data_IF_379440005449
#
_entry.id   IF_379440005449
#
_cell.length_a   1.000
_cell.length_b   1.000
_cell.length_c   1.000
_cell.angle_alpha   90.00
_cell.angle_beta   90.00
_cell.angle_gamma   90.00
#
_symmetry.space_group_name_H-M   'P 1'
#
loop_
_entity.id
_entity.type
_entity.pdbx_description
1 polymer ?
#
# COMPACT_ATOMS: atom_id res chain seq x y z
N UNK A 1 15.75 -20.38 1.66
CA UNK A 1 15.31 -21.39 2.90
C UNK A 1 13.72 -20.77 3.18
N UNK A 2 12.73 -21.36 3.06
CA UNK A 2 11.12 -21.13 3.92
C UNK A 2 11.42 -20.98 5.15
N UNK A 3 11.37 -19.84 6.32
CA UNK A 3 10.75 -19.68 7.00
C UNK A 3 9.18 -19.48 7.42
N UNK A 4 9.10 -20.93 7.75
CA UNK A 4 7.45 -20.93 7.81
C UNK A 4 6.92 -20.23 8.61
N UNK A 5 6.28 -19.28 7.97
CA UNK A 5 5.75 -17.86 9.16
C UNK A 5 4.79 -19.06 10.17
N UNK A 6 5.35 -18.73 11.74
CA UNK A 6 4.24 -19.40 12.48
C UNK A 6 3.69 -18.12 13.05
N UNK A 7 1.76 -18.60 13.27
CA UNK A 7 0.80 -17.74 12.99
C UNK A 7 1.22 -16.66 14.87
N UNK A 8 0.84 -16.23 15.25
CA UNK A 8 0.87 -15.21 16.45
C UNK A 8 0.53 -16.25 17.54
N UNK A 9 -0.90 -17.01 17.79
CA UNK A 9 -1.54 -17.76 18.26
C UNK A 9 -0.72 -18.39 18.72
N UNK A 10 -0.32 -20.17 17.67
CA UNK A 10 0.76 -20.82 17.18
C UNK A 10 1.95 -20.64 18.18
N UNK A 11 2.82 -19.30 17.93
CA UNK A 11 3.65 -19.03 18.63
C UNK A 11 3.86 -18.84 20.08
N UNK A 12 2.74 -18.06 20.12
CA UNK A 12 2.31 -18.04 22.29
C UNK A 12 1.96 -19.60 22.30
N UNK A 13 1.12 -20.07 21.70
CA UNK A 13 0.31 -21.72 22.40
C UNK A 13 1.80 -22.46 22.85
N UNK A 14 2.95 -22.61 21.45
CA UNK A 14 3.71 -23.62 21.45
C UNK A 14 5.02 -23.27 22.65
N UNK A 15 4.86 -21.99 22.68
CA UNK A 15 5.94 -21.68 24.00
C UNK A 15 5.65 -21.29 25.33
N UNK A 16 4.28 -21.25 25.29
CA UNK A 16 3.37 -21.08 27.07
C UNK A 16 3.65 -23.36 27.03
N UNK A 17 3.04 -23.52 26.54
CA UNK A 17 3.16 -25.36 26.34
C UNK A 17 4.79 -25.76 26.40
N UNK A 18 5.60 -25.38 25.57
CA UNK A 18 6.94 -25.93 26.15
C UNK A 18 7.47 -25.41 27.50
N UNK A 19 7.00 -24.64 28.21
CA UNK A 19 7.72 -24.22 29.33
C UNK A 19 6.66 -24.83 30.28
N UNK A 20 5.34 -24.71 30.41
CA UNK A 20 4.50 -25.63 30.97
C UNK A 20 5.35 -27.34 31.14
N UNK A 21 4.65 -27.94 29.88
CA UNK A 21 5.64 -29.15 30.09
C UNK A 21 6.83 -29.80 30.15
N UNK A 22 7.98 -28.65 29.22
CA UNK A 22 9.41 -28.72 30.54
C UNK A 22 9.29 -28.46 32.13
N UNK A 23 8.81 -27.55 32.42
CA UNK A 23 9.04 -27.45 34.04
C UNK A 23 8.44 -28.64 34.81
N UNK A 24 7.31 -29.41 34.34
CA UNK A 24 7.16 -30.72 34.68
C UNK A 24 7.94 -31.67 34.49
N UNK A 25 7.84 -31.73 33.51
CA UNK A 25 9.11 -32.85 32.70
C UNK A 25 10.56 -32.66 33.59
N UNK A 26 10.64 -31.14 34.09
CA UNK A 26 12.16 -31.50 34.80
C UNK A 26 11.69 -31.30 36.34
N UNK A 27 11.06 -31.35 36.85
CA UNK A 27 10.41 -31.78 38.45
C UNK A 27 10.36 -33.16 38.31
N UNK A 28 9.71 -33.52 37.44
CA UNK A 28 9.47 -35.23 37.24
C UNK A 28 10.77 -35.85 37.52
N UNK A 29 11.67 -35.38 36.37
CA UNK A 29 13.12 -35.65 36.03
C UNK A 29 14.03 -36.32 37.26
N UNK A 30 13.80 -34.76 38.47
CA UNK A 30 14.41 -34.68 39.06
C UNK A 30 14.13 -35.42 40.06
N UNK A 31 12.63 -35.38 40.47
CA UNK A 31 12.21 -36.59 42.05
C UNK A 31 12.42 -38.13 41.26
N UNK A 32 12.06 -38.34 39.83
CA UNK A 32 12.81 -40.19 39.75
C UNK A 32 14.34 -40.23 40.20
N UNK A 33 15.23 -38.84 39.53
CA UNK A 33 16.65 -39.40 40.12
C UNK A 33 17.25 -39.39 41.02
N UNK A 34 16.64 -38.83 42.29
CA UNK A 34 16.61 -38.80 43.79
C UNK A 34 15.64 -40.12 43.98
N UNK A 35 14.81 -40.88 43.70
CA UNK A 35 14.31 -41.88 44.73
C UNK A 35 15.56 -42.69 43.65
N UNK A 36 16.18 -42.71 42.24
CA UNK A 36 16.60 -43.94 41.80
C UNK A 36 17.90 -43.94 42.53
N UNK A 37 18.99 -42.51 42.94
CA UNK A 37 19.86 -42.49 43.95
C UNK A 37 19.49 -42.85 45.29
N UNK A 38 18.53 -42.49 45.91
CA UNK A 38 18.29 -43.48 47.42
C UNK A 38 18.12 -44.32 47.73
N UNK A 39 17.52 -45.02 46.22
CA UNK A 39 17.35 -46.24 46.50
C UNK A 39 18.71 -47.27 46.12
N UNK A 40 19.52 -46.44 45.55
CA UNK A 40 20.68 -47.07 45.14
C UNK A 40 21.96 -46.93 46.73
N UNK A 41 21.86 -45.84 46.93
CA UNK A 41 22.73 -46.03 48.18
C UNK A 41 22.18 -46.69 49.22
N UNK A 42 20.30 -46.91 49.58
CA UNK A 42 20.45 -48.03 50.05
C UNK A 42 20.75 -49.25 50.24
N UNK A 43 20.28 -49.82 48.96
CA UNK A 43 21.30 -51.35 48.28
C UNK A 43 22.58 -51.37 48.93
N UNK A 44 23.53 -50.19 48.48
CA UNK A 44 24.83 -50.20 48.82
C UNK A 44 25.29 -49.93 50.20
N UNK A 45 25.12 -49.55 51.38
CA UNK A 45 24.69 -49.60 52.66
C UNK A 45 24.11 -51.46 53.29
N UNK A 46 23.40 -51.81 52.92
CA UNK A 46 22.72 -53.14 52.67
C UNK A 46 24.15 -54.04 53.10
N UNK A 47 24.34 -54.73 53.59
CA UNK A 47 25.19 -56.06 54.11
C UNK A 47 25.04 -56.86 52.84
N UNK A 48 26.46 -57.63 52.19
CA UNK A 48 25.98 -58.16 50.94
C UNK A 48 25.11 -59.44 50.93
N UNK A 49 25.10 -59.88 51.98
CA UNK A 49 24.02 -61.55 52.56
C UNK A 49 22.73 -60.99 52.75
N UNK A 50 21.98 -59.98 52.76
CA UNK A 50 20.84 -59.38 52.67
C UNK A 50 20.37 -58.65 51.58
N UNK A 51 21.49 -58.27 50.88
CA UNK A 51 21.31 -57.41 49.42
C UNK A 51 20.96 -58.60 48.70
N UNK A 52 21.80 -59.86 48.59
CA UNK A 52 21.23 -60.85 47.71
C UNK A 52 20.07 -61.79 48.24
N UNK A 53 20.32 -61.68 49.00
CA UNK A 53 18.48 -62.07 50.09
C UNK A 53 17.23 -61.11 49.11
N UNK A 54 17.30 -59.87 49.46
CA UNK A 54 16.52 -59.25 49.00
C UNK A 54 15.99 -58.82 47.58
N UNK A 55 17.29 -59.06 46.47
CA UNK A 55 17.25 -59.17 45.06
C UNK A 55 16.50 -60.43 44.76
N UNK A 56 16.84 -61.64 45.63
CA UNK A 56 15.66 -62.78 45.13
C UNK A 56 14.11 -62.85 45.65
N UNK A 57 14.01 -62.42 46.85
CA UNK A 57 12.77 -62.17 47.16
C UNK A 57 12.15 -61.07 46.50
N UNK A 58 12.57 -59.67 45.95
CA UNK A 58 12.47 -58.67 45.09
C UNK A 58 11.78 -59.27 43.54
N UNK A 59 12.22 -60.47 42.98
CA UNK A 59 12.10 -60.98 42.34
C UNK A 59 10.78 -62.35 42.37
N UNK A 60 10.64 -63.13 43.56
CA UNK A 60 9.46 -63.60 44.26
C UNK A 60 8.92 -63.51 45.31
N UNK A 61 8.35 -62.32 46.06
CA UNK A 61 8.11 -62.09 47.37
C UNK A 61 7.25 -63.60 47.67
N UNK A 62 6.61 -64.46 46.89
CA UNK A 62 6.10 -65.05 47.78
C UNK A 62 6.75 -66.51 48.07
N UNK A 63 7.86 -66.77 48.19
CA UNK A 63 8.96 -67.59 48.88
C UNK A 63 9.13 -67.23 50.20
N UNK A 64 9.47 -65.77 50.70
CA UNK A 64 8.73 -66.01 52.23
C UNK A 64 8.70 -64.47 52.36
N UNK A 65 6.90 -64.17 52.51
CA UNK A 65 6.50 -62.71 52.54
C UNK A 65 6.78 -61.80 53.80
N UNK A 66 6.88 -63.10 54.86
CA UNK A 66 7.64 -62.39 56.20
C UNK A 66 8.85 -61.83 56.29
N UNK A 67 9.65 -62.28 55.53
CA UNK A 67 11.02 -62.07 55.77
C UNK A 67 11.55 -60.99 54.57
N UNK A 68 10.87 -60.58 53.67
CA UNK A 68 10.24 -59.89 52.65
C UNK A 68 9.79 -58.28 53.34
N UNK A 69 8.42 -58.06 53.73
CA UNK A 69 8.59 -57.34 54.79
C UNK A 69 9.41 -56.81 55.68
N UNK A 70 9.98 -57.67 56.55
CA UNK A 70 10.90 -57.55 57.24
C UNK A 70 12.00 -56.88 56.96
N UNK A 71 12.98 -57.18 55.70
CA UNK A 71 13.88 -56.49 55.09
C UNK A 71 13.62 -55.03 54.73
N UNK A 72 11.72 -54.87 53.91
CA UNK A 72 11.39 -53.85 53.59
C UNK A 72 11.23 -52.74 54.89
N UNK A 73 10.41 -53.27 55.76
CA UNK A 73 10.72 -52.43 57.11
C UNK A 73 11.37 -52.15 57.63
N UNK A 74 12.52 -52.39 57.82
CA UNK A 74 13.85 -52.07 58.01
C UNK A 74 14.51 -51.39 57.71
N UNK A 75 14.71 -51.23 56.34
CA UNK A 75 15.52 -50.44 55.14
C UNK A 75 15.33 -49.26 55.09
N UNK A 76 13.52 -49.71 54.18
CA UNK A 76 12.42 -48.54 53.48
C UNK A 76 11.49 -48.03 54.09
N UNK A 77 11.35 -48.22 55.76
CA UNK A 77 10.89 -48.09 57.17
C UNK A 77 9.41 -48.06 56.78
N UNK A 78 8.59 -47.89 58.26
CA UNK A 78 7.34 -47.83 58.37
C UNK A 78 6.36 -46.56 57.79
N UNK A 79 7.22 -45.66 57.57
CA UNK A 79 7.03 -44.48 56.73
C UNK A 79 6.22 -44.41 55.12
N UNK A 80 6.12 -45.56 54.92
CA UNK A 80 5.88 -45.34 53.09
C UNK A 80 4.28 -45.48 53.11
N UNK A 81 3.41 -45.45 54.30
CA UNK A 81 2.14 -45.38 54.50
C UNK A 81 1.61 -44.17 55.27
N UNK A 82 2.32 -43.06 55.67
CA UNK A 82 1.99 -41.87 56.54
C UNK A 82 1.99 -40.90 55.03
N UNK A 83 1.52 -40.46 55.02
CA UNK A 83 1.78 -38.81 53.95
C UNK A 83 1.24 -37.83 54.91
N UNK A 84 2.64 -37.72 56.00
CA UNK A 84 2.89 -36.35 56.65
C UNK A 84 3.11 -35.22 55.56
N UNK A 85 2.79 -34.36 55.54
CA UNK A 85 3.03 -32.95 54.90
C UNK A 85 4.21 -32.78 55.30
N UNK A 86 5.01 -32.99 56.22
CA UNK A 86 6.35 -32.96 56.78
C UNK A 86 7.71 -33.68 56.20
N UNK A 87 6.96 -35.15 55.24
CA UNK A 87 7.97 -36.23 54.62
C UNK A 87 9.08 -34.90 53.66
N UNK A 88 10.39 -35.73 53.31
CA UNK A 88 11.36 -35.64 52.94
C UNK A 88 10.73 -35.15 51.35
N UNK A 89 10.07 -36.00 51.10
CA UNK A 89 9.60 -35.99 49.38
C UNK A 89 8.35 -34.47 49.29
N UNK A 90 8.09 -34.28 50.42
CA UNK A 90 7.14 -32.89 50.09
C UNK A 90 7.97 -31.24 50.25
N UNK A 91 8.92 -31.67 51.30
CA UNK A 91 10.11 -30.82 51.02
C UNK A 91 10.82 -30.47 49.71
N UNK A 92 11.36 -31.79 49.33
CA UNK A 92 11.95 -31.81 47.70
C UNK A 92 11.60 -31.51 46.94
N UNK A 93 9.57 -31.26 46.80
CA UNK A 93 8.75 -30.88 45.78
C UNK A 93 9.21 -29.44 45.88
N UNK A 94 8.53 -28.96 47.05
CA UNK A 94 9.03 -27.68 47.40
C UNK A 94 10.14 -27.08 47.16
N UNK A 95 11.19 -27.08 46.84
CA UNK A 95 12.58 -26.88 46.88
C UNK A 95 12.50 -26.78 45.11
N UNK A 96 11.90 -27.99 44.33
CA UNK A 96 12.36 -28.44 42.96
C UNK A 96 11.23 -26.77 42.55
N UNK A 97 10.27 -26.87 43.42
CA UNK A 97 9.04 -25.79 42.58
C UNK A 97 9.58 -24.12 42.39
N UNK A 98 10.31 -23.93 44.03
CA UNK A 98 11.04 -22.66 43.53
C UNK A 98 12.50 -22.50 43.10
N UNK A 99 13.34 -23.36 42.85
CA UNK A 99 13.99 -23.37 42.05
C UNK A 99 13.65 -23.12 40.69
N UNK A 100 12.56 -23.57 39.91
CA UNK A 100 12.22 -24.15 39.02
C UNK A 100 11.63 -22.36 37.95
N UNK A 101 10.92 -21.74 39.15
CA UNK A 101 10.20 -20.69 39.25
C UNK A 101 11.41 -19.72 38.42
N UNK A 102 12.29 -19.45 38.73
CA UNK A 102 13.26 -18.17 38.01
C UNK A 102 13.78 -18.68 36.66
N UNK A 103 13.71 -20.18 36.42
CA UNK A 103 13.50 -20.76 34.71
C UNK A 103 12.41 -20.54 34.21
N UNK A 104 11.35 -20.25 34.72
CA UNK A 104 10.22 -20.51 34.13
C UNK A 104 10.10 -19.08 34.05
N UNK A 105 10.65 -17.53 34.77
CA UNK A 105 10.43 -16.31 34.17
C UNK A 105 11.45 -15.51 33.76
N UNK A 106 12.74 -16.49 33.34
CA UNK A 106 13.88 -15.88 32.23
C UNK A 106 13.23 -16.16 31.30
N UNK A 107 12.82 -17.95 30.85
CA UNK A 107 12.78 -18.19 29.86
C UNK A 107 11.26 -17.78 29.12
N UNK A 108 10.51 -17.22 29.83
CA UNK A 108 9.34 -16.34 29.64
C UNK A 108 9.28 -15.10 29.48
N UNK A 109 10.09 -14.11 29.98
CA UNK A 109 10.82 -12.73 29.63
C UNK A 109 11.47 -13.11 28.46
N UNK A 110 12.53 -13.43 27.78
CA UNK A 110 12.91 -13.81 26.82
C UNK A 110 12.13 -14.34 25.93
N UNK A 111 10.97 -14.95 25.64
CA UNK A 111 10.25 -15.69 24.61
C UNK A 111 9.23 -14.14 24.71
N UNK A 112 9.09 -13.41 25.20
CA UNK A 112 8.32 -12.33 24.95
C UNK A 112 9.13 -11.02 24.54
N UNK A 113 10.56 -10.46 24.71
CA UNK A 113 10.92 -9.92 24.32
C UNK A 113 10.71 -8.93 22.79
N UNK A 114 11.06 -10.52 21.82
CA UNK A 114 10.88 -9.83 20.59
C UNK A 114 9.29 -9.39 20.00
N UNK A 115 8.61 -9.81 20.51
CA UNK A 115 7.49 -9.38 20.85
C UNK A 115 6.78 -7.62 21.21
N UNK A 116 7.64 -7.66 22.22
CA UNK A 116 7.26 -6.10 22.87
C UNK A 116 8.49 -5.21 21.91
N UNK A 117 9.51 -5.32 21.96
CA UNK A 117 10.46 -4.80 20.64
C UNK A 117 9.54 -4.60 19.40
N UNK A 118 8.97 -5.58 18.75
CA UNK A 118 8.48 -5.15 17.49
C UNK A 118 7.49 -4.25 17.48
N UNK A 119 6.88 -4.42 18.89
CA UNK A 119 5.38 -3.76 19.16
C UNK A 119 5.95 -1.82 19.52
N UNK A 120 7.36 -1.71 20.24
CA UNK A 120 8.08 -0.67 20.53
C UNK A 120 8.65 -0.29 19.49
N UNK A 121 8.93 -0.70 18.27
CA UNK A 121 9.47 0.05 17.57
C UNK A 121 7.95 0.30 16.51
N UNK A 122 7.15 -0.25 15.90
CA UNK A 122 6.23 0.41 15.46
C UNK A 122 5.39 1.45 16.01
N UNK A 123 5.50 0.94 17.48
CA UNK A 123 4.74 2.59 17.69
C UNK A 123 5.76 3.85 17.89
N UNK A 124 7.20 3.56 17.40
CA UNK A 124 7.90 4.72 17.79
C UNK A 124 7.60 5.62 16.29
N UNK A 125 7.89 4.94 15.32
CA UNK A 125 7.89 4.69 14.16
C UNK A 125 6.44 5.30 13.44
N UNK A 126 5.56 4.78 14.10
CA UNK A 126 4.17 5.16 13.77
C UNK A 126 3.71 6.86 14.53
N UNK A 127 4.57 7.22 15.81
CA UNK A 127 5.06 8.55 16.06
C UNK A 127 5.57 9.57 15.59
N UNK A 128 6.09 9.18 14.63
CA UNK A 128 7.42 9.74 13.68
C UNK A 128 6.38 10.07 12.27
N UNK A 129 5.59 9.24 12.04
CA UNK A 129 4.78 9.46 10.84
C UNK A 129 3.49 10.35 11.09
N UNK A 130 3.01 10.33 12.90
CA UNK A 130 2.59 10.99 12.98
C UNK A 130 2.82 12.59 13.40
N UNK A 131 3.82 13.18 12.93
CA UNK A 131 4.66 14.26 13.47
C UNK A 131 4.82 14.84 12.14
N UNK A 132 4.97 13.88 10.83
CA UNK A 132 4.83 14.27 9.84
C UNK A 132 6.29 13.77 8.76
N UNK A 133 7.10 13.02 9.39
CA UNK A 133 8.16 11.64 8.83
C UNK A 133 7.91 11.01 8.53
N UNK A 134 7.39 10.98 7.12
CA UNK A 134 6.95 9.94 5.96
C UNK A 134 8.30 8.47 5.45
N UNK A 135 9.30 9.61 5.60
CA UNK A 135 10.71 8.51 5.47
C UNK A 135 11.07 7.34 6.24
N UNK A 136 10.33 7.59 8.07
CA UNK A 136 10.83 6.67 8.79
C UNK A 136 9.82 5.13 8.63
N UNK A 137 11.16 3.90 8.49
CA UNK A 137 10.28 3.17 8.48
C UNK A 137 10.21 1.99 9.56
N UNK A 138 9.26 0.89 9.75
CA UNK A 138 9.59 0.20 11.23
C UNK A 138 10.44 -0.94 10.66
N UNK A 139 11.89 -0.84 11.54
CA UNK A 139 12.62 -2.09 11.88
C UNK A 139 12.32 -3.21 12.24
N UNK A 140 12.30 -4.51 11.29
CA UNK A 140 11.86 -5.80 11.78
C UNK A 140 12.83 -6.03 12.90
N UNK A 141 12.54 -7.35 13.61
CA UNK A 141 12.83 -7.66 14.67
C UNK A 141 12.92 -9.19 14.45
N UNK A 142 14.02 -9.92 14.80
CA UNK A 142 14.67 -11.39 14.29
C UNK A 142 13.54 -12.29 15.59
N UNK A 143 12.99 -13.35 15.08
CA UNK A 143 12.19 -14.21 15.80
C UNK A 143 10.47 -13.25 16.33
N UNK A 144 10.28 -12.34 16.00
CA UNK A 144 8.96 -11.79 15.90
C UNK A 144 8.21 -12.92 14.97
N UNK A 145 6.72 -12.92 15.71
CA UNK A 145 5.81 -13.55 15.07
C UNK A 145 5.50 -12.89 13.57
N UNK A 146 5.08 -14.34 12.54
CA UNK A 146 4.62 -13.86 11.45
C UNK A 146 3.29 -12.69 11.08
N UNK A 147 2.56 -12.63 11.98
CA UNK A 147 1.23 -11.52 11.89
C UNK A 147 1.72 -9.81 12.17
N UNK A 148 2.78 -9.95 13.07
CA UNK A 148 3.60 -8.62 13.26
C UNK A 148 4.35 -8.71 12.47
N UNK A 149 5.54 -9.25 11.52
CA UNK A 149 6.17 -9.14 10.65
C UNK A 149 5.33 -8.20 9.32
N UNK A 150 4.48 -9.47 9.37
CA UNK A 150 3.27 -8.70 8.18
C UNK A 150 2.60 -7.50 8.41
N UNK A 151 2.18 -7.44 9.82
CA UNK A 151 1.62 -5.79 10.16
C UNK A 151 3.10 -4.67 10.03
N UNK A 152 4.20 -5.20 10.29
CA UNK A 152 4.99 -4.50 9.78
C UNK A 152 5.10 -4.33 8.37
N UNK A 153 5.12 -4.80 7.97
CA UNK A 153 5.17 -4.90 6.19
C UNK A 153 3.98 -3.99 5.43
N UNK A 154 2.84 -4.21 6.34
CA UNK A 154 2.13 -3.57 5.87
C UNK A 154 1.54 -1.80 6.07
N UNK A 155 2.31 -1.69 7.53
CA UNK A 155 2.72 -0.62 7.86
C UNK A 155 3.74 0.62 6.93
N UNK A 156 4.84 -0.03 6.66
CA UNK A 156 5.98 0.29 5.77
C UNK A 156 5.61 0.78 4.38
N UNK A 157 4.39 -0.09 3.81
CA UNK A 157 3.84 0.15 2.33
C UNK A 157 3.11 1.02 2.79
N UNK A 158 2.15 1.31 3.51
CA UNK A 158 1.30 2.41 3.90
C UNK A 158 2.20 4.26 4.20
N UNK A 159 2.99 3.67 4.74
CA UNK A 159 4.14 5.02 4.86
C UNK A 159 5.02 5.12 3.90
N UNK A 160 4.94 4.69 2.51
CA UNK A 160 5.54 4.64 1.18
C UNK A 160 4.60 5.12 0.59
N UNK A 161 3.36 4.90 0.70
CA UNK A 161 2.45 5.39 -0.24
C UNK A 161 2.30 7.25 0.45
N UNK A 162 1.78 7.15 1.76
CA UNK A 162 1.62 8.49 2.73
C UNK A 162 3.34 9.42 1.88
N UNK A 163 4.36 8.99 1.76
CA UNK A 163 5.21 9.80 1.65
C UNK A 163 5.36 10.15 -0.15
N UNK A 164 5.35 9.20 -1.12
CA UNK A 164 4.60 9.46 -2.27
C UNK A 164 3.33 10.40 -2.50
N UNK A 165 2.13 10.24 -1.87
CA UNK A 165 1.28 11.36 -1.95
C UNK A 165 1.52 12.58 -1.35
N UNK A 166 2.41 12.75 -0.73
CA UNK A 166 3.00 14.21 0.18
C UNK A 166 3.85 14.82 -0.94
N UNK A 167 4.66 14.20 -1.63
CA UNK A 167 5.65 14.51 -2.53
C UNK A 167 5.22 14.91 -3.56
N UNK A 168 4.11 14.25 -4.10
CA UNK A 168 2.95 14.77 -5.33
C UNK A 168 2.02 15.92 -5.09
N UNK A 169 1.84 16.03 -4.24
CA UNK A 169 0.91 17.28 -3.25
C UNK A 169 1.78 18.52 -3.37
N UNK A 170 3.23 18.41 -2.86
CA UNK A 170 3.80 19.22 -2.71
C UNK A 170 4.59 19.68 -4.08
N UNK A 171 4.71 18.87 -4.91
CA UNK A 171 5.33 19.22 -6.23
C UNK A 171 4.22 19.84 -7.09
N UNK A 172 2.97 19.44 -7.01
CA UNK A 172 2.21 20.05 -7.65
C UNK A 172 1.58 21.79 -7.03
N UNK A 173 1.59 21.96 -5.66
CA UNK A 173 1.46 23.26 -5.58
C UNK A 173 2.87 24.15 -5.91
N UNK A 174 3.65 23.71 -5.87
CA UNK A 174 4.95 24.37 -6.28
C UNK A 174 5.15 24.92 -7.88
N UNK A 175 4.44 23.91 -8.55
CA UNK A 175 3.94 24.00 -10.45
C UNK A 175 3.15 25.09 -10.42
N UNK A 176 2.03 24.52 -9.66
CA UNK A 176 0.63 25.96 -9.60
C UNK A 176 1.29 27.20 -9.09
N UNK A 177 2.14 27.35 -8.29
CA UNK A 177 2.31 28.86 -7.84
C UNK A 177 3.49 28.97 -9.45
N UNK A 178 4.35 28.13 -9.58
CA UNK A 178 4.73 28.65 -11.11
C UNK A 178 3.57 28.79 -12.23
N UNK A 179 2.56 28.06 -12.36
CA UNK A 179 2.20 28.21 -13.55
C UNK A 179 1.13 29.63 -13.39
N UNK A 180 0.69 29.97 -12.22
CA UNK A 180 -0.23 31.28 -12.33
C UNK A 180 1.11 32.42 -12.06
N UNK A 181 2.03 32.26 -11.43
CA UNK A 181 3.20 33.57 -11.71
C UNK A 181 3.20 34.10 -13.15
N UNK A 182 4.03 33.02 -13.97
CA UNK A 182 4.34 33.45 -15.48
C UNK A 182 3.51 34.24 -15.89
N UNK A 183 1.52 34.61 -16.64
CA UNK A 183 1.23 34.95 -16.80
C UNK A 183 0.54 36.48 -16.28
N UNK A 184 0.64 36.43 -15.03
CA UNK A 184 0.57 37.52 -13.72
C UNK A 184 1.43 38.53 -14.17
N UNK A 185 3.09 37.73 -13.96
CA UNK A 185 4.20 38.85 -14.27
C UNK A 185 4.03 39.24 -15.64
N UNK A 186 4.03 38.48 -16.20
CA UNK A 186 3.80 39.15 -18.11
C UNK A 186 2.80 40.38 -18.11
N UNK A 187 1.45 39.86 -17.75
CA UNK A 187 0.35 40.98 -17.57
C UNK A 187 1.13 41.99 -16.53
N UNK A 188 1.56 42.61 -15.42
CA UNK A 188 1.70 43.10 -14.69
C UNK A 188 3.60 43.67 -14.97
N UNK A 189 4.36 43.00 -16.15
CA UNK A 189 5.40 43.33 -16.77
C UNK A 189 5.07 44.80 -17.58
N UNK A 190 3.78 44.18 -18.58
CA UNK A 190 3.77 44.93 -19.63
C UNK A 190 2.50 46.40 -19.17
N UNK A 191 1.57 46.23 -18.23
CA UNK A 191 1.11 47.53 -17.65
C UNK A 191 2.19 48.40 -16.92
N UNK A 192 3.13 48.04 -15.77
CA UNK A 192 4.50 48.70 -15.47
C UNK A 192 5.20 49.03 -16.59
N UNK A 193 5.25 48.44 -17.65
CA UNK A 193 5.90 49.28 -18.95
C UNK A 193 5.53 50.40 -19.83
N UNK A 194 4.00 50.42 -19.58
CA UNK A 194 2.79 51.68 -20.26
C UNK A 194 2.78 52.36 -18.96
N UNK A 195 3.00 52.55 -17.89
CA UNK A 195 2.70 53.68 -16.66
C UNK A 195 4.50 54.31 -17.03
N UNK A 196 4.99 53.37 -17.15
CA UNK A 196 6.28 53.92 -17.19
C UNK A 196 7.07 55.10 -18.40
N UNK A 197 6.07 55.07 -19.63
CA UNK A 197 5.72 55.27 -20.97
C UNK A 197 7.31 54.69 -21.95
N UNK A 198 7.30 53.55 -21.43
CA UNK A 198 8.47 52.43 -22.05
C UNK A 198 7.35 51.89 -23.70
N UNK A 199 5.96 51.32 -23.45
CA UNK A 199 5.01 50.89 -24.29
C UNK A 199 3.69 52.21 -24.28
N UNK A 200 3.62 52.30 -25.62
CA UNK A 200 2.44 53.33 -25.84
C UNK A 200 1.17 52.43 -25.08
N UNK A 201 0.09 52.79 -24.84
CA UNK A 201 -1.07 52.54 -24.51
C UNK A 201 -1.89 52.17 -25.73
N UNK A 202 -1.46 51.48 -26.56
CA UNK A 202 -2.14 50.80 -28.03
C UNK A 202 -3.42 49.47 -27.38
N UNK A 203 -4.13 49.83 -28.12
CA UNK A 203 -5.37 48.36 -28.46
C UNK A 203 -4.47 47.35 -28.25
N UNK A 204 -3.23 46.96 -29.24
CA UNK A 204 -2.35 45.81 -29.25
C UNK A 204 -1.96 45.80 -27.56
N UNK A 205 -1.27 46.52 -26.82
CA UNK A 205 -0.67 46.11 -25.73
C UNK A 205 -2.03 45.64 -24.83
N UNK A 206 -2.81 46.73 -24.51
CA UNK A 206 -3.99 46.49 -23.87
C UNK A 206 -4.47 44.64 -24.11
N UNK A 207 -4.85 44.01 -25.61
CA UNK A 207 -5.41 42.78 -25.88
C UNK A 207 -4.64 42.29 -25.21
N UNK A 208 -3.23 42.11 -25.39
CA UNK A 208 -1.75 41.18 -24.89
C UNK A 208 -1.64 40.97 -23.40
N UNK A 209 -2.31 42.33 -22.46
CA UNK A 209 -2.43 42.56 -20.99
C UNK A 209 -3.97 41.09 -20.81
N UNK A 210 -4.99 41.67 -21.50
CA UNK A 210 -6.37 40.89 -21.43
C UNK A 210 -5.89 39.33 -21.59
N UNK A 211 -5.03 39.10 -22.64
CA UNK A 211 -4.96 37.77 -23.43
C UNK A 211 -4.04 36.63 -21.87
N UNK A 212 -3.79 37.65 -21.60
CA UNK A 212 -2.76 37.09 -19.88
C UNK A 212 -3.36 36.15 -19.08
N UNK A 213 -4.64 37.38 -18.81
CA UNK A 213 -5.56 37.82 -17.62
C UNK A 213 -6.78 36.68 -17.97
N UNK A 214 -7.66 36.21 -18.93
CA UNK A 214 -8.12 35.02 -19.56
C UNK A 214 -7.35 33.53 -19.53
N UNK A 215 -6.36 33.78 -19.76
CA UNK A 215 -5.33 32.79 -19.46
C UNK A 215 -5.77 32.11 -18.22
N UNK A 216 -5.76 33.15 -17.44
CA UNK A 216 -5.40 33.03 -16.00
C UNK A 216 -6.23 32.44 -15.11
N UNK A 217 -7.48 32.98 -15.96
CA UNK A 217 -9.10 32.60 -15.32
C UNK A 217 -8.91 31.27 -16.00
N UNK A 218 -8.85 31.20 -17.13
CA UNK A 218 -8.86 29.71 -17.23
C UNK A 218 -8.02 28.18 -16.34
N UNK A 219 -6.59 28.98 -16.65
CA UNK A 219 -5.93 27.90 -15.64
C UNK A 219 -6.68 27.98 -13.63
N UNK A 220 -7.09 28.88 -13.32
CA UNK A 220 -8.17 29.22 -12.18
C UNK A 220 -9.10 27.99 -12.10
N UNK A 221 -10.26 27.95 -13.35
CA UNK A 221 -11.18 27.04 -13.77
C UNK A 221 -10.77 25.53 -13.73
N UNK A 222 -9.64 25.40 -14.12
CA UNK A 222 -9.05 24.10 -14.81
C UNK A 222 -8.47 23.25 -13.54
N UNK A 223 -7.62 24.22 -12.28
CA UNK A 223 -7.88 24.04 -10.93
C UNK A 223 -9.01 23.86 -10.11
N UNK A 224 -9.64 24.59 -10.04
CA UNK A 224 -11.04 24.37 -9.36
C UNK A 224 -11.97 23.07 -9.95
N UNK A 225 -12.05 22.61 -10.92
CA UNK A 225 -12.51 21.58 -11.51
C UNK A 225 -11.95 20.42 -10.47
N UNK A 226 -10.11 19.99 -10.82
CA UNK A 226 -9.40 19.41 -10.38
C UNK A 226 -9.82 19.19 -9.00
N UNK A 227 -9.76 20.09 -8.14
CA UNK A 227 -10.38 20.04 -6.80
C UNK A 227 -11.20 19.39 -6.58
N UNK A 228 -12.49 19.79 -7.20
CA UNK A 228 -13.65 19.00 -7.18
C UNK A 228 -13.95 17.72 -7.10
N UNK A 229 -13.12 17.19 -8.31
CA UNK A 229 -13.67 16.03 -8.86
C UNK A 229 -12.53 14.89 -7.67
N UNK A 230 -11.50 15.49 -6.98
CA UNK A 230 -10.65 14.78 -5.97
C UNK A 230 -11.40 14.85 -4.72
N UNK A 231 -12.19 16.05 -4.44
CA UNK A 231 -12.91 15.55 -3.31
C UNK A 231 -14.41 14.73 -3.66
N UNK A 232 -14.59 14.45 -4.97
CA UNK A 232 -15.34 13.61 -5.57
C UNK A 232 -16.74 14.48 -5.35
N UNK A 233 -16.61 15.62 -5.51
CA UNK A 233 -17.73 17.27 -5.70
C UNK A 233 -18.18 17.31 -6.80
N UNK A 234 -17.38 16.98 -7.71
CA UNK A 234 -17.87 17.88 -9.03
C UNK A 234 -19.17 17.01 -9.76
N UNK A 235 -20.07 17.40 -9.82
CA UNK A 235 -21.60 17.39 -10.12
C UNK A 235 -21.70 17.57 -11.56
N UNK A 236 -22.53 16.69 -12.29
CA UNK A 236 -22.76 15.97 -13.10
C UNK A 236 -24.20 15.99 -13.90
N UNK A 237 -24.01 16.69 -14.70
CA UNK A 237 -25.71 16.56 -15.63
C UNK A 237 -25.63 15.89 -16.48
N UNK A 238 -26.03 14.53 -15.75
CA UNK A 238 -26.18 13.26 -17.02
C UNK A 238 -28.01 12.80 -17.22
N UNK A 239 -27.83 13.10 -18.91
CA UNK A 239 -29.10 12.67 -19.42
C UNK A 239 -28.51 12.07 -20.73
N UNK A 240 -29.58 11.53 -21.89
CA UNK A 240 -29.04 10.84 -23.08
C UNK A 240 -29.13 11.84 -23.93
N UNK A 241 -27.86 12.00 -24.48
CA UNK A 241 -28.17 12.59 -26.15
C UNK A 241 -27.01 11.67 -26.86
N UNK A 242 -26.62 11.97 -28.22
CA UNK A 242 -25.89 11.33 -29.25
C UNK A 242 -24.70 11.66 -29.11
N UNK A 243 -23.66 10.65 -28.79
CA UNK A 243 -22.39 11.12 -28.79
C UNK A 243 -21.81 11.27 -30.01
N UNK A 244 -22.09 10.55 -31.32
CA UNK A 244 -21.35 11.13 -32.42
C UNK A 244 -21.81 12.93 -33.12
N UNK A 245 -23.04 13.46 -32.33
CA UNK A 245 -23.12 14.34 -32.86
C UNK A 245 -22.40 15.41 -32.03
N UNK A 246 -21.99 15.15 -30.84
CA UNK A 246 -21.29 16.02 -29.62
C UNK A 246 -19.89 15.87 -30.39
N UNK A 247 -19.32 15.15 -30.52
CA UNK A 247 -18.31 15.04 -31.29
C UNK A 247 -18.19 15.77 -32.76
N UNK A 248 -18.89 15.40 -33.89
CA UNK A 248 -19.29 16.02 -35.12
C UNK A 248 -19.21 17.77 -34.46
N UNK A 249 -19.35 18.43 -33.55
CA UNK A 249 -19.94 19.86 -33.16
C UNK A 249 -18.35 20.42 -32.46
N UNK A 250 -17.78 19.22 -31.59
CA UNK A 250 -16.53 19.67 -31.28
C UNK A 250 -15.53 19.90 -32.54
N UNK A 251 -15.57 19.22 -33.54
CA UNK A 251 -14.38 18.83 -34.34
C UNK A 251 -15.44 20.38 -35.51
N UNK A 252 -16.30 20.63 -35.63
CA UNK A 252 -16.56 21.55 -36.11
C UNK A 252 -15.64 22.64 -36.06
N UNK A 253 -16.12 22.85 -34.06
CA UNK A 253 -15.68 23.90 -32.96
C UNK A 253 -14.27 24.11 -33.62
N UNK A 254 -13.38 22.74 -33.53
CA UNK A 254 -11.69 22.97 -33.33
C UNK A 254 -11.20 23.46 -35.47
N UNK A 255 -12.40 23.03 -35.96
CA UNK A 255 -11.78 23.37 -37.44
C UNK A 255 -10.75 23.93 -37.98
N UNK A 256 -11.11 25.70 -37.91
CA UNK A 256 -9.73 26.81 -38.30
C UNK A 256 -8.78 26.17 -37.24
N UNK A 257 -8.11 25.92 -36.57
CA UNK A 257 -7.38 25.20 -35.84
C UNK A 257 -6.91 24.38 -36.28
N UNK A 258 -7.22 23.38 -36.62
CA UNK A 258 -6.75 22.31 -37.75
C UNK A 258 -6.50 22.59 -38.79
N UNK A 259 -7.37 23.46 -39.33
CA UNK A 259 -6.80 23.86 -41.07
C UNK A 259 -5.78 24.81 -40.73
N UNK A 260 -5.25 25.49 -39.82
CA UNK A 260 -4.13 26.19 -39.55
C UNK A 260 -2.95 25.67 -39.37
N UNK A 261 -3.20 24.33 -38.61
CA UNK A 261 -2.09 23.45 -38.62
C UNK A 261 -1.60 22.12 -39.61
N UNK A 262 -2.63 22.20 -40.88
CA UNK A 262 -2.36 21.54 -41.86
C UNK A 262 -3.38 20.23 -41.47
N UNK A 263 -4.00 19.86 -40.42
CA UNK A 263 -4.16 18.71 -39.58
C UNK A 263 -6.13 18.19 -40.14
N UNK A 264 -6.51 16.71 -40.62
CA UNK A 264 -7.33 16.27 -40.94
C UNK A 264 -7.61 15.68 -40.03
N UNK A 265 -9.13 16.13 -39.22
CA UNK A 265 -9.56 15.21 -38.03
C UNK A 265 -11.12 14.11 -38.77
N UNK A 266 -10.83 13.17 -38.59
CA UNK A 266 -12.30 12.29 -38.82
C UNK A 266 -12.79 11.85 -37.68
N UNK A 267 -14.42 11.72 -37.97
CA UNK A 267 -14.84 10.63 -36.66
C UNK A 267 -15.36 9.72 -37.40
N UNK A 268 -15.39 8.51 -36.83
CA UNK A 268 -15.86 6.97 -37.39
C UNK A 268 -16.84 6.86 -36.19
N UNK A 269 -18.11 7.26 -36.42
CA UNK A 269 -18.79 6.78 -35.58
C UNK A 269 -20.13 6.07 -36.04
N UNK A 270 -20.88 4.96 -35.06
CA UNK A 270 -22.12 4.56 -35.64
C UNK A 270 -23.07 5.77 -36.50
N UNK A 271 -24.10 5.50 -36.85
CA UNK A 271 -25.10 6.63 -37.24
C UNK A 271 -25.74 7.25 -35.73
N UNK A 272 -26.34 6.08 -35.35
CA UNK A 272 -27.01 6.39 -33.74
C UNK A 272 -26.05 5.80 -32.30
N UNK A 273 -25.61 7.11 -31.97
CA UNK A 273 -24.66 6.69 -30.77
C UNK A 273 -25.20 7.01 -29.48
N UNK A 274 -26.52 6.93 -28.68
CA UNK A 274 -26.82 7.24 -27.47
C UNK A 274 -26.03 7.03 -26.48
N UNK A 275 -25.60 8.16 -25.74
CA UNK A 275 -24.92 8.06 -24.68
C UNK A 275 -25.49 8.53 -23.21
N UNK A 276 -25.32 8.28 -22.06
CA UNK A 276 -25.97 8.47 -21.26
C UNK A 276 -24.70 9.65 -20.07
N UNK A 277 -24.31 10.56 -19.79
CA UNK A 277 -23.40 11.49 -19.41
C UNK A 277 -23.70 13.07 -19.45
N UNK A 278 -22.78 13.67 -18.87
CA UNK A 278 -22.57 15.11 -19.25
C UNK A 278 -22.24 15.78 -20.39
N UNK A 279 -22.67 16.12 -21.48
CA UNK A 279 -22.06 16.70 -22.93
C UNK A 279 -21.10 17.67 -22.76
N UNK A 280 -21.24 18.56 -21.59
CA UNK A 280 -20.64 19.69 -21.67
C UNK A 280 -19.27 19.46 -20.63
N UNK A 281 -19.19 18.53 -19.67
CA UNK A 281 -17.93 17.98 -19.01
C UNK A 281 -16.88 16.78 -20.47
N UNK A 282 -17.86 16.12 -21.00
CA UNK A 282 -17.40 15.24 -22.06
C UNK A 282 -16.85 15.83 -23.30
N UNK A 283 -17.57 16.74 -23.97
CA UNK A 283 -17.24 18.17 -24.95
C UNK A 283 -15.95 18.38 -24.19
N UNK A 284 -15.95 18.92 -23.38
CA UNK A 284 -14.64 19.79 -22.67
C UNK A 284 -13.36 18.58 -22.78
N UNK A 285 -13.75 17.16 -22.81
CA UNK A 285 -12.52 16.03 -22.75
C UNK A 285 -11.70 16.36 -23.82
N UNK A 286 -13.11 15.63 -25.01
CA UNK A 286 -12.69 15.59 -26.25
C UNK A 286 -12.19 17.03 -26.70
N UNK A 287 -12.52 18.14 -26.62
CA UNK A 287 -11.69 18.94 -26.88
C UNK A 287 -10.36 19.32 -26.39
N UNK A 288 -9.73 19.01 -25.34
CA UNK A 288 -8.63 19.02 -25.03
C UNK A 288 -8.06 17.69 -25.79
N UNK A 289 -8.33 16.37 -26.03
CA UNK A 289 -7.57 15.59 -26.40
C UNK A 289 -7.64 16.05 -27.96
N UNK A 290 -8.83 17.05 -28.81
CA UNK A 290 -8.33 17.67 -30.58
C UNK A 290 -6.92 18.91 -30.38
N UNK A 291 -7.19 19.31 -28.92
CA UNK A 291 -6.14 20.19 -28.96
C UNK A 291 -4.74 19.68 -28.57
N UNK A 292 -4.48 18.79 -27.97
CA UNK A 292 -3.17 17.85 -27.62
C UNK A 292 -2.74 17.35 -28.67
N UNK A 293 -3.64 16.97 -29.84
CA UNK A 293 -2.96 16.37 -31.02
C UNK A 293 -2.91 17.29 -32.16
N UNK A 294 -3.52 18.02 -32.18
CA UNK A 294 -3.40 19.40 -32.92
C UNK A 294 -1.79 20.01 -32.37
N UNK A 295 -1.58 20.45 -31.29
CA UNK A 295 -0.49 20.83 -30.80
C UNK A 295 0.77 19.81 -30.81
N UNK A 296 0.90 18.32 -30.62
CA UNK A 296 1.99 17.36 -30.29
C UNK A 296 2.06 16.96 -31.51
N UNK A 297 1.17 16.56 -32.39
CA UNK A 297 1.08 15.82 -33.61
C UNK A 297 0.50 16.42 -34.80
N UNK A 298 0.66 17.49 -35.39
CA UNK A 298 0.28 18.20 -36.44
C UNK A 298 1.19 17.96 -37.80
N UNK A 299 2.48 17.67 -37.59
CA UNK A 299 3.08 16.95 -38.14
C UNK A 299 2.64 15.50 -39.00
N UNK A 300 2.15 14.75 -38.07
CA UNK A 300 1.42 13.36 -38.69
C UNK A 300 0.07 13.59 -39.76
N UNK A 301 -0.83 15.39 -39.78
CA UNK A 301 -1.13 15.52 -40.58
C UNK A 301 -2.69 14.76 -40.59
N UNK A 302 -3.28 14.23 -39.96
CA UNK A 302 -4.37 13.35 -39.12
C UNK A 302 -4.81 13.13 -37.99
N UNK A 303 -5.59 13.18 -37.31
CA UNK A 303 -6.27 12.91 -36.23
C UNK A 303 -7.93 11.71 -36.74
N UNK A 304 -7.72 10.71 -36.34
CA UNK A 304 -8.93 9.52 -36.71
C UNK A 304 -9.19 9.20 -35.47
N UNK A 305 -10.47 9.50 -35.04
CA UNK A 305 -11.76 9.52 -34.00
C UNK A 305 -12.60 8.40 -34.25
N UNK A 306 -12.63 7.58 -33.48
CA UNK A 306 -13.56 6.05 -33.71
C UNK A 306 -14.32 5.68 -31.94
N UNK A 307 -15.27 5.38 -32.86
CA UNK A 307 -16.51 5.03 -31.46
C UNK A 307 -16.92 3.76 -31.36
N UNK A 308 -16.81 3.13 -30.71
CA UNK A 308 -17.44 1.69 -30.34
C UNK A 308 -17.92 1.33 -29.61
N UNK A 309 -19.37 0.60 -29.44
CA UNK A 309 -20.02 0.26 -28.46
C UNK A 309 -19.66 -1.38 -28.27
N UNK A 310 -19.25 -1.74 -27.44
CA UNK A 310 -18.34 -2.90 -26.82
C UNK A 310 -19.56 -3.58 -25.89
N UNK A 311 -19.72 -4.96 -25.57
CA UNK A 311 -20.96 -5.57 -25.22
C UNK A 311 -21.15 -4.97 -23.82
N UNK A 312 -20.19 -4.74 -22.82
CA UNK A 312 -20.54 -3.91 -21.97
C UNK A 312 -19.91 -2.48 -21.79
N UNK A 313 -19.85 -2.18 -22.69
CA UNK A 313 -18.78 -0.44 -22.71
C UNK A 313 -19.23 0.21 -23.85
N UNK A 314 -18.98 1.39 -23.96
CA UNK A 314 -18.78 2.29 -24.86
C UNK A 314 -17.18 2.59 -24.84
N UNK A 315 -16.37 2.50 -25.86
CA UNK A 315 -15.00 3.15 -26.53
C UNK A 315 -14.64 3.89 -27.40
N UNK A 316 -14.05 5.14 -27.14
CA UNK A 316 -13.60 5.84 -27.76
C UNK A 316 -12.06 5.95 -28.02
N UNK A 317 -11.58 5.83 -28.77
CA UNK A 317 -10.35 6.42 -29.35
C UNK A 317 -9.76 7.46 -30.01
N UNK A 318 -8.86 8.41 -29.75
CA UNK A 318 -8.54 9.62 -30.64
C UNK A 318 -6.85 8.94 -30.88
N UNK A 319 -6.56 8.56 -32.01
CA UNK A 319 -5.42 8.30 -33.07
C UNK A 319 -4.85 9.11 -33.78
N UNK A 320 -3.35 9.52 -33.31
CA UNK A 320 -2.71 10.40 -33.85
C UNK A 320 -1.80 9.61 -34.87
N UNK A 321 -0.98 10.45 -35.81
CA UNK A 321 0.00 9.96 -36.70
C UNK A 321 1.25 10.69 -35.89
N UNK A 322 1.37 11.35 -34.82
CA UNK A 322 2.49 12.22 -34.85
C UNK A 322 3.67 11.11 -34.56
N UNK A 323 4.57 11.70 -33.48
CA UNK A 323 5.82 11.08 -33.17
C UNK A 323 5.72 9.91 -31.94
N UNK A 324 4.47 10.04 -31.85
CA UNK A 324 3.80 9.24 -30.40
C UNK A 324 4.82 9.71 -28.95
N UNK A 325 5.17 9.07 -28.00
CA UNK A 325 5.71 9.32 -26.53
C UNK A 325 6.68 8.52 -26.22
N UNK A 326 7.55 8.79 -25.53
CA UNK A 326 8.43 7.64 -24.89
C UNK A 326 7.58 6.70 -24.19
N UNK A 327 8.18 5.61 -23.93
CA UNK A 327 7.28 4.48 -22.93
C UNK A 327 7.15 5.14 -21.63
N UNK A 328 8.03 5.14 -20.77
CA UNK A 328 8.29 5.93 -19.84
C UNK A 328 7.21 6.84 -19.71
N UNK A 329 6.91 7.72 -20.35
CA UNK A 329 6.45 8.93 -20.32
C UNK A 329 4.79 8.76 -19.97
N UNK A 330 4.10 7.71 -20.23
CA UNK A 330 2.71 7.07 -20.71
C UNK A 330 2.40 6.98 -19.15
N UNK A 331 2.81 6.43 -18.71
CA UNK A 331 2.12 6.28 -17.11
C UNK A 331 2.05 7.85 -16.56
N UNK A 332 2.73 8.40 -16.83
CA UNK A 332 2.70 9.80 -16.21
C UNK A 332 2.02 11.20 -17.15
N UNK A 333 1.88 10.96 -18.26
CA UNK A 333 0.84 11.99 -18.88
C UNK A 333 -0.44 11.98 -18.52
N UNK A 334 -0.94 11.95 -18.25
CA UNK A 334 -2.29 12.16 -16.90
C UNK A 334 -1.68 12.82 -15.31
N UNK A 335 -0.48 13.22 -15.50
CA UNK A 335 -0.42 13.71 -14.06
C UNK A 335 -0.17 15.14 -14.28
N UNK A 336 -0.75 15.95 -13.09
CA UNK A 336 -0.63 17.17 -13.07
C UNK A 336 0.62 17.90 -13.33
N UNK A 337 0.30 19.00 -14.31
CA UNK A 337 1.48 19.69 -14.69
C UNK A 337 2.89 18.76 -15.32
N UNK A 338 2.77 17.60 -16.12
CA UNK A 338 2.90 16.52 -16.43
C UNK A 338 4.04 16.86 -17.60
N UNK A 339 4.45 17.22 -18.90
CA UNK A 339 5.24 17.76 -19.87
C UNK A 339 6.36 16.53 -20.37
N UNK A 340 5.99 16.03 -21.78
CA UNK A 340 7.07 15.35 -22.29
C UNK A 340 8.60 16.73 -22.78
N UNK A 341 9.39 15.74 -21.80
CA UNK A 341 10.77 16.50 -21.87
C UNK A 341 11.45 16.72 -23.38
N UNK A 342 10.77 17.91 -24.33
CA UNK A 342 11.11 18.59 -25.73
C UNK A 342 10.95 19.67 -25.95
N UNK A 343 12.81 20.15 -25.92
CA UNK A 343 12.95 21.60 -25.73
C UNK A 343 11.95 22.47 -26.55
N UNK A 344 11.99 22.47 -27.12
CA UNK A 344 10.71 22.65 -28.29
C UNK A 344 9.30 23.29 -27.76
N UNK A 345 8.81 22.19 -27.20
CA UNK A 345 7.81 22.53 -26.35
C UNK A 345 7.25 23.73 -25.60
N UNK A 346 8.32 24.79 -25.40
CA UNK A 346 8.56 25.70 -24.47
C UNK A 346 7.27 27.04 -25.29
N UNK A 347 7.54 26.59 -26.55
CA UNK A 347 6.77 27.85 -27.02
C UNK A 347 5.60 27.65 -27.50
N UNK A 348 4.93 26.50 -27.17
CA UNK A 348 3.45 25.84 -27.50
C UNK A 348 2.85 26.37 -26.39
N UNK A 349 2.86 26.91 -25.06
CA UNK A 349 2.06 27.29 -23.85
C UNK A 349 1.09 26.26 -23.80
N UNK A 350 1.44 25.37 -22.53
CA UNK A 350 -0.03 24.68 -21.59
C UNK A 350 0.69 24.60 -20.96
N UNK A 351 -0.41 24.53 -19.67
CA UNK A 351 -0.40 24.18 -18.61
C UNK A 351 -0.12 22.94 -17.74
N UNK A 352 0.24 21.78 -19.03
CA UNK A 352 0.16 20.67 -18.40
C UNK A 352 -1.35 20.19 -17.75
N UNK A 353 -2.28 20.63 -17.44
CA UNK A 353 -3.53 20.04 -16.93
C UNK A 353 -4.42 19.70 -17.73
N UNK A 354 -4.50 19.43 -19.14
CA UNK A 354 -6.09 19.16 -19.53
C UNK A 354 -5.49 17.47 -19.80
N UNK A 355 -4.39 16.48 -19.79
CA UNK A 355 -5.32 15.32 -19.72
C UNK A 355 -5.51 14.59 -18.61
N UNK A 356 -4.84 15.66 -17.35
CA UNK A 356 -5.55 15.29 -15.88
C UNK A 356 -6.61 15.80 -16.07
N UNK A 357 -7.59 16.79 -16.26
CA UNK A 357 -8.59 17.08 -16.44
C UNK A 357 -9.62 16.09 -17.45
N UNK A 358 -9.20 15.23 -18.41
CA UNK A 358 -9.60 14.71 -19.02
C UNK A 358 -9.94 13.54 -18.52
N UNK A 359 -8.90 13.14 -17.61
CA UNK A 359 -9.07 11.98 -16.92
C UNK A 359 -10.31 12.15 -15.25
N UNK A 360 -9.89 13.19 -15.00
CA UNK A 360 -10.76 13.24 -13.64
C UNK A 360 -12.67 13.10 -14.20
N UNK A 361 -12.70 14.24 -15.50
CA UNK A 361 -14.01 13.89 -15.72
C UNK A 361 -14.49 12.81 -16.10
N UNK A 362 -13.32 11.99 -16.88
CA UNK A 362 -13.89 10.36 -17.42
C UNK A 362 -13.99 9.33 -15.96
N UNK A 363 -13.28 9.77 -15.02
CA UNK A 363 -13.69 9.00 -13.34
C UNK A 363 -14.73 9.04 -12.73
N UNK A 364 -14.93 10.36 -13.00
CA UNK A 364 -16.16 11.28 -12.32
C UNK A 364 -17.70 10.23 -13.07
N UNK A 365 -16.92 9.85 -14.51
CA UNK A 365 -18.48 9.86 -14.99
C UNK A 365 -18.25 8.02 -15.00
N UNK A 366 -17.20 7.41 -13.72
CA UNK A 366 -17.20 5.78 -13.46
C UNK A 366 -16.44 5.26 -15.13
N UNK A 367 -16.27 6.04 -15.83
CA UNK A 367 -15.31 5.45 -16.93
C UNK A 367 -13.70 5.65 -16.79
N UNK A 368 -12.89 5.01 -17.82
CA UNK A 368 -11.22 5.02 -17.66
C UNK A 368 -10.80 5.17 -19.36
N UNK A 369 -9.65 6.40 -18.62
CA UNK A 369 -9.09 6.95 -20.05
C UNK A 369 -7.53 6.34 -19.92
N UNK A 370 -6.96 6.19 -20.62
CA UNK A 370 -5.68 5.32 -20.89
C UNK A 370 -4.79 5.60 -22.17
N UNK A 371 -3.79 5.54 -22.24
CA UNK A 371 -2.74 5.96 -23.53
C UNK A 371 -1.95 5.02 -23.96
N UNK A 372 -1.33 4.57 -25.38
CA UNK A 372 -0.47 3.83 -25.90
C UNK A 372 0.22 4.90 -27.41
N UNK A 373 1.60 4.27 -27.48
CA UNK A 373 2.00 4.46 -28.56
C UNK A 373 1.23 3.52 -29.77
N UNK A 374 0.59 4.17 -30.91
CA UNK A 374 0.30 3.01 -31.84
C UNK A 374 1.20 2.64 -32.73
N UNK A 375 1.13 1.48 -33.18
CA UNK A 375 1.83 0.39 -33.92
C UNK A 375 2.56 1.28 -35.10
N UNK A 376 1.63 1.51 -35.34
CA UNK A 376 2.19 2.81 -37.35
C UNK A 376 3.00 3.95 -36.59
N UNK A 377 2.85 4.46 -35.62
CA UNK A 377 3.56 6.06 -34.88
C UNK A 377 2.39 6.56 -34.50
N UNK A 378 2.71 7.48 -33.77
CA UNK A 378 1.27 8.47 -33.24
C UNK A 378 0.86 8.10 -31.74
N UNK A 379 -0.03 8.64 -30.93
CA UNK A 379 -0.34 8.21 -30.01
C UNK A 379 -1.77 8.18 -29.89
N UNK A 380 -2.12 7.17 -29.09
CA UNK A 380 -3.99 6.73 -29.26
C UNK A 380 -4.32 6.46 -28.09
N UNK A 381 -5.20 7.00 -27.66
CA UNK A 381 -5.94 7.98 -26.58
C UNK A 381 -7.20 7.26 -26.32
N UNK A 382 -7.35 6.17 -25.37
CA UNK A 382 -8.67 5.70 -25.41
C UNK A 382 -9.73 5.96 -23.95
N UNK A 383 -10.70 5.91 -24.02
CA UNK A 383 -11.54 6.25 -23.44
C UNK A 383 -12.59 5.32 -23.17
N UNK A 384 -12.53 4.68 -22.35
CA UNK A 384 -14.05 3.67 -21.48
C UNK A 384 -15.33 4.26 -20.69
N UNK A 385 -16.36 3.72 -21.03
CA UNK A 385 -17.49 4.20 -20.13
C UNK A 385 -18.58 3.00 -20.03
N UNK A 386 -18.47 2.30 -18.99
CA UNK A 386 -19.12 1.24 -18.81
C UNK A 386 -21.10 1.28 -18.87
N UNK A 387 -21.46 0.61 -20.00
CA UNK A 387 -22.09 1.06 -20.62
C UNK A 387 -23.47 0.58 -18.97
N UNK A 388 -24.31 1.65 -18.52
CA UNK A 388 -24.97 1.66 -17.25
C UNK A 388 -26.48 1.25 -17.83
N UNK A 389 -26.96 0.60 -19.12
CA UNK A 389 -28.20 0.13 -19.32
C UNK A 389 -28.34 -1.27 -18.67
N UNK A 390 -27.86 -1.98 -18.14
CA UNK A 390 -28.57 -2.99 -16.95
C UNK A 390 -28.69 -2.70 -15.73
#
# INVERSE_FOLDING_TARGET
MNSRHQSLWRWICVRILLLAIGSVCLIALCMWSRFALVELLRVHEMPSSVSAEFKILLLNPEINPQRFHQIVDKWWGIRFSDPSIASADWITVGILVVVTIPFIVFFGLRSALPLSLQFSRLASSAREVARGDFETQAALVKGAPSELVQFTEDFNTMVQQLSRYERELHASHVAMAHELRSPLTAAMGRLQGMIDGVFQPEPRQLEMVMKQLVSLNRLIDELHLLSLADAGELSLDIFEWDLAELLQERVMWIKPQAETTGMVIAVHAPAKCRFKGDPFRLGQVFTILMENALRYASEGGTLDIYVERLTDAYQISFCDKGKGVSEAFIPLMFERFTRAETSRARHFGGSGLGLSIARAICESHGGRIMAQNAENGGLKVVIQFPDKEK
#
